data_IF_835340384810
#
_entry.id   IF_835340384810
#
_cell.length_a   1.000
_cell.length_b   1.000
_cell.length_c   1.000
_cell.angle_alpha   90.00
_cell.angle_beta   90.00
_cell.angle_gamma   90.00
#
_symmetry.space_group_name_H-M   'P 1'
#
loop_
_entity.id
_entity.type
_entity.pdbx_description
1 polymer ?
#
# COMPACT_ATOMS: atom_id res chain seq x y z
N UNK A 1 -6.46 -0.35 -7.99
CA UNK A 1 -5.00 0.20 -7.33
C UNK A 1 -5.15 1.17 -6.74
N UNK A 2 -4.88 0.77 -5.73
CA UNK A 2 -5.26 1.53 -4.31
C UNK A 2 -3.99 2.66 -3.71
N UNK A 3 -4.52 3.63 -2.71
CA UNK A 3 -3.31 4.51 -2.13
C UNK A 3 -4.01 4.51 -1.12
N UNK A 4 -3.12 4.83 -0.09
CA UNK A 4 -3.39 4.73 1.55
C UNK A 4 -2.50 5.81 2.25
N UNK A 5 -2.57 6.73 2.98
CA UNK A 5 -1.96 7.88 3.51
C UNK A 5 -1.79 8.01 4.89
N UNK A 6 -0.58 7.70 5.43
CA UNK A 6 -0.25 8.54 6.57
C UNK A 6 0.22 7.62 8.07
N UNK A 7 0.33 8.08 8.82
CA UNK A 7 0.64 7.40 10.54
C UNK A 7 -0.16 5.93 10.59
N UNK A 8 0.36 5.23 10.62
CA UNK A 8 -0.08 4.24 11.52
C UNK A 8 -0.47 2.55 9.54
N UNK A 9 -0.07 3.37 8.59
CA UNK A 9 -0.20 2.91 7.56
C UNK A 9 -0.09 1.28 7.62
N UNK A 10 1.48 1.06 8.38
CA UNK A 10 2.04 -0.24 8.13
C UNK A 10 1.25 -0.76 9.22
N UNK A 11 0.51 -0.63 9.88
CA UNK A 11 -0.49 -1.23 10.99
C UNK A 11 -1.82 -2.00 10.09
N UNK A 12 -2.30 -0.53 9.13
CA UNK A 12 -3.40 -1.16 8.71
C UNK A 12 -3.33 -1.86 7.45
N UNK A 13 -2.04 -2.22 6.93
CA UNK A 13 -1.75 -3.11 6.39
C UNK A 13 -1.58 -4.41 6.43
N UNK A 14 -1.33 -4.85 7.78
CA UNK A 14 -0.66 -5.78 7.81
C UNK A 14 -2.08 -6.96 8.34
N UNK A 15 -3.28 -6.81 8.07
CA UNK A 15 -4.73 -7.78 8.14
C UNK A 15 -3.86 -8.10 6.60
N UNK A 16 -4.11 -7.34 5.53
CA UNK A 16 -3.63 -7.48 4.20
C UNK A 16 -2.96 -8.41 3.56
N UNK A 17 -1.86 -8.29 4.20
CA UNK A 17 -0.13 -8.85 4.01
C UNK A 17 -0.21 -10.07 4.49
N UNK A 18 -1.34 -10.83 5.59
CA UNK A 18 -1.26 -11.53 6.29
C UNK A 18 -2.38 -12.69 5.55
N UNK A 19 -3.66 -12.01 4.82
CA UNK A 19 -4.22 -12.68 4.17
C UNK A 19 -3.57 -13.05 2.71
N UNK A 20 -2.59 -12.51 2.06
CA UNK A 20 -1.74 -12.34 0.80
C UNK A 20 -0.85 -13.98 1.23
N UNK A 21 -0.09 -13.57 2.46
CA UNK A 21 0.36 -14.81 2.46
C UNK A 21 -0.04 -15.67 3.27
N UNK A 22 -0.94 -16.18 3.49
CA UNK A 22 -2.22 -16.98 4.10
C UNK A 22 -2.81 -18.05 3.12
N UNK A 23 -2.81 -17.19 1.64
CA UNK A 23 -2.69 -18.14 0.83
C UNK A 23 -1.49 -18.37 -0.28
N UNK A 24 -0.62 -18.20 0.43
CA UNK A 24 0.39 -18.45 -0.67
C UNK A 24 1.00 -17.78 -1.69
N UNK A 25 0.10 -16.21 -1.42
CA UNK A 25 0.77 -15.48 -2.64
C UNK A 25 1.95 -14.68 -1.89
N UNK A 26 2.75 -13.91 -3.04
CA UNK A 26 4.04 -13.20 -2.49
C UNK A 26 3.35 -11.78 -2.79
N UNK A 27 4.13 -10.86 -1.85
CA UNK A 27 4.77 -9.23 -1.47
C UNK A 27 5.57 -8.99 -1.84
N UNK A 28 5.65 -7.74 -2.83
CA UNK A 28 7.47 -7.65 -3.02
C UNK A 28 7.01 -5.57 -2.22
N UNK A 29 7.79 -5.28 -1.50
CA UNK A 29 7.80 -4.05 -1.03
C UNK A 29 8.74 -2.84 -2.05
N UNK A 30 8.20 -1.69 -2.21
CA UNK A 30 9.44 -0.79 -3.33
C UNK A 30 9.55 0.38 -2.39
N UNK A 31 10.45 0.60 -2.32
CA UNK A 31 10.71 1.72 -1.01
C UNK A 31 11.30 3.03 -1.40
N UNK A 32 10.88 4.30 -1.73
CA UNK A 32 11.63 4.96 -2.21
C UNK A 32 11.13 6.51 -0.99
N UNK A 33 12.48 6.79 -0.64
CA UNK A 33 12.61 7.81 0.67
C UNK A 33 12.40 7.52 2.00
N UNK A 34 11.19 8.41 2.31
CA UNK A 34 10.30 8.29 3.86
C UNK A 34 9.85 6.74 3.49
N UNK A 35 10.33 5.57 3.70
CA UNK A 35 9.87 4.16 4.44
C UNK A 35 8.53 4.17 5.31
N UNK A 36 7.94 3.75 5.45
CA UNK A 36 7.06 2.98 6.59
C UNK A 36 7.47 2.13 6.85
N UNK A 37 8.24 0.90 6.01
CA UNK A 37 8.71 -0.53 6.09
C UNK A 37 9.16 -0.72 7.35
N UNK A 38 8.96 -1.57 8.36
CA UNK A 38 9.67 -1.72 9.53
C UNK A 38 9.73 -3.37 10.10
N UNK A 39 10.16 -4.40 9.83
CA UNK A 39 10.25 -5.17 9.56
C UNK A 39 9.68 -6.28 11.02
N UNK A 40 10.00 -5.75 12.26
CA UNK A 40 10.00 -5.92 13.85
C UNK A 40 8.69 -5.81 13.91
N UNK A 41 7.48 -4.36 13.71
CA UNK A 41 6.61 -4.73 13.76
C UNK A 41 5.99 -5.61 12.80
N UNK A 42 6.32 -6.11 11.78
CA UNK A 42 5.20 -6.93 10.45
C UNK A 42 5.88 -8.37 11.33
N UNK A 43 6.56 -9.03 11.88
CA UNK A 43 7.10 -9.92 12.23
C UNK A 43 6.43 -9.95 14.20
N UNK A 44 6.29 -9.15 14.34
CA UNK A 44 5.92 -9.28 15.32
C UNK A 44 4.06 -9.56 15.80
N UNK A 45 3.37 -9.16 14.38
CA UNK A 45 2.08 -9.18 14.00
C UNK A 45 2.22 -11.11 13.07
N UNK A 46 3.12 -12.06 13.43
CA UNK A 46 3.19 -12.88 12.59
C UNK A 46 3.32 -12.97 10.88
N UNK A 47 3.38 -12.06 10.48
CA UNK A 47 4.21 -12.00 9.22
C UNK A 47 5.70 -12.63 8.58
N UNK A 48 5.84 -12.97 7.83
CA UNK A 48 6.94 -13.82 7.33
C UNK A 48 7.46 -12.77 6.32
N UNK A 49 8.12 -11.97 7.12
CA UNK A 49 9.07 -10.45 6.40
C UNK A 49 10.13 -11.12 5.47
N UNK A 50 10.86 -12.60 5.38
CA UNK A 50 11.84 -13.20 5.08
C UNK A 50 11.08 -13.36 3.20
N UNK A 51 10.27 -13.49 3.44
CA UNK A 51 9.30 -13.87 2.53
C UNK A 51 9.01 -12.41 1.28
N UNK A 52 9.11 -11.19 2.24
CA UNK A 52 8.46 -10.04 1.32
C UNK A 52 10.08 -9.28 0.95
N UNK A 53 10.64 -9.56 -0.38
CA UNK A 53 11.54 -8.82 -1.30
C UNK A 53 11.36 -7.07 -1.14
N UNK A 54 11.96 -6.50 -0.41
CA UNK A 54 12.44 -4.96 -0.45
C UNK A 54 13.37 -4.43 -1.63
N UNK A 55 12.55 -3.67 -2.30
CA UNK A 55 13.92 -3.27 -3.33
C UNK A 55 13.87 -1.21 -3.22
N UNK A 56 15.09 -0.88 -2.79
CA UNK A 56 15.20 0.35 -2.54
C UNK A 56 15.52 0.68 -3.80
N UNK A 57 14.82 1.78 -3.79
CA UNK A 57 14.23 2.89 -5.11
C UNK A 57 15.50 4.54 -4.69
N UNK A 58 16.09 4.93 -5.63
CA UNK A 58 16.60 6.06 -4.88
C UNK A 58 15.78 7.63 -5.10
N UNK A 59 14.66 6.90 -5.89
CA UNK A 59 13.21 7.93 -6.15
C UNK A 59 11.91 7.88 -6.46
N UNK A 60 11.38 8.35 -6.92
CA UNK A 60 9.82 7.22 -7.23
C UNK A 60 9.65 7.39 -8.95
N UNK A 61 10.88 7.45 -9.49
CA UNK A 61 10.89 7.24 -10.82
C UNK A 61 11.47 5.86 -10.87
N UNK A 62 11.93 5.48 -10.47
CA UNK A 62 13.00 4.47 -10.31
C UNK A 62 12.21 3.23 -9.66
N UNK A 63 11.14 3.51 -8.39
CA UNK A 63 10.40 3.10 -7.57
C UNK A 63 9.19 2.68 -8.36
N UNK A 64 8.35 3.41 -9.57
CA UNK A 64 7.97 2.94 -10.32
C UNK A 64 8.18 2.18 -11.33
N UNK A 65 9.63 2.25 -11.94
CA UNK A 65 9.98 1.31 -12.99
C UNK A 65 10.60 -0.16 -12.39
N UNK A 66 10.67 -0.42 -10.75
CA UNK A 66 10.92 -1.51 -10.67
C UNK A 66 9.24 -2.60 -10.41
N UNK A 67 8.37 -1.16 -9.62
CA UNK A 67 7.05 -2.13 -9.62
C UNK A 67 6.53 -2.73 -10.93
N UNK A 68 7.15 -1.56 -12.22
CA UNK A 68 6.68 -2.79 -13.51
C UNK A 68 7.35 -3.71 -14.00
N UNK A 69 8.68 -4.10 -13.32
CA UNK A 69 9.23 -4.94 -13.39
C UNK A 69 8.78 -6.46 -12.79
N UNK A 70 8.22 -5.91 -11.22
CA UNK A 70 7.97 -6.88 -10.35
C UNK A 70 6.62 -7.50 -10.93
N UNK A 71 5.83 -6.32 -11.52
CA UNK A 71 4.49 -6.81 -11.99
C UNK A 71 4.81 -7.90 -13.22
N UNK A 72 5.29 -7.30 -14.05
CA UNK A 72 5.68 -8.31 -15.38
C UNK A 72 6.32 -9.50 -15.05
N UNK A 73 6.83 -9.66 -13.85
CA UNK A 73 7.15 -11.45 -13.89
C UNK A 73 6.24 -11.95 -13.35
N UNK A 74 4.91 -11.53 -12.76
CA UNK A 74 3.43 -12.29 -12.39
C UNK A 74 3.58 -13.05 -11.53
N UNK A 75 4.92 -12.91 -10.57
CA UNK A 75 4.69 -13.96 -9.40
C UNK A 75 4.44 -12.77 -8.28
N UNK A 76 4.38 -11.73 -8.27
CA UNK A 76 3.18 -10.99 -6.86
C UNK A 76 2.14 -10.80 -6.91
N UNK A 77 1.05 -11.30 -6.18
CA UNK A 77 -0.12 -10.96 -5.93
C UNK A 77 -0.29 -9.36 -5.77
N UNK A 78 0.59 -8.82 -4.81
CA UNK A 78 0.89 -7.64 -4.35
C UNK A 78 1.83 -6.73 -4.40
N UNK A 79 2.28 -5.82 -5.05
CA UNK A 79 3.14 -4.85 -5.27
C UNK A 79 2.81 -3.45 -4.24
N UNK A 80 3.64 -3.25 -3.31
CA UNK A 80 3.50 -2.14 -2.54
C UNK A 80 4.75 -0.78 -3.13
N UNK A 81 4.33 0.05 -3.12
CA UNK A 81 4.63 1.25 -3.47
C UNK A 81 4.80 2.05 -2.31
N UNK A 82 6.03 2.51 -1.46
CA UNK A 82 5.90 3.08 -0.34
C UNK A 82 6.76 4.77 -0.20
N UNK A 83 6.68 5.38 0.28
CA UNK A 83 7.09 6.97 0.27
C UNK A 83 6.98 7.76 -1.71
N UNK A 84 5.96 6.94 -2.38
CA UNK A 84 5.82 7.51 -3.80
C UNK A 84 5.01 9.26 -3.36
N UNK A 85 6.40 10.65 -4.18
CA UNK A 85 5.69 11.48 -3.87
C UNK A 85 5.04 12.48 -5.11
N UNK A 86 4.84 13.89 -4.70
CA UNK A 86 4.32 14.17 -6.00
C UNK A 86 3.11 13.32 -6.85
N UNK A 87 2.68 13.97 -8.27
CA UNK A 87 2.10 13.34 -9.29
C UNK A 87 2.71 12.25 -10.00
N UNK A 88 2.04 11.51 -10.38
CA UNK A 88 2.56 10.45 -11.22
C UNK A 88 1.65 10.49 -12.45
N UNK A 89 2.35 10.12 -13.78
CA UNK A 89 1.77 10.28 -14.90
C UNK A 89 0.44 9.20 -14.97
N UNK A 90 -0.71 9.71 -15.90
CA UNK A 90 -1.32 9.05 -15.82
C UNK A 90 -1.23 7.63 -16.81
N UNK A 91 -0.06 7.73 -17.85
CA UNK A 91 0.43 6.99 -18.64
C UNK A 91 0.81 5.59 -18.43
N UNK A 92 2.07 6.04 -17.21
CA UNK A 92 2.56 5.32 -16.29
C UNK A 92 1.68 4.69 -15.23
N UNK A 93 0.76 5.12 -14.70
CA UNK A 93 -0.59 4.46 -13.72
C UNK A 93 -0.94 3.59 -14.30
N UNK A 94 -1.88 3.96 -16.00
CA UNK A 94 -2.29 3.31 -16.80
C UNK A 94 -1.43 1.98 -16.71
N UNK A 95 -0.09 1.85 -17.79
CA UNK A 95 0.42 0.75 -17.65
C UNK A 95 0.80 -0.20 -16.38
N UNK A 96 0.98 0.08 -15.28
CA UNK A 96 1.12 -0.19 -13.85
C UNK A 96 -0.51 -0.97 -14.19
N UNK A 97 -1.47 -0.46 -14.07
CA UNK A 97 -2.99 -1.06 -13.61
C UNK A 97 -3.32 -1.97 -14.66
N UNK A 98 -2.74 -2.12 -16.23
CA UNK A 98 -3.03 -3.01 -16.69
C UNK A 98 -2.19 -4.18 -16.58
N UNK A 99 -0.95 -3.94 -16.45
CA UNK A 99 -0.19 -5.32 -15.93
C UNK A 99 -0.64 -5.79 -14.36
N UNK A 100 -0.65 -4.88 -13.80
CA UNK A 100 -1.59 -5.19 -12.23
C UNK A 100 -2.97 -6.69 -12.54
N UNK A 101 -4.04 -6.06 -13.51
CA UNK A 101 -5.09 -6.63 -14.31
C UNK A 101 -4.64 -8.15 -15.04
N UNK A 102 -3.63 -7.84 -16.03
CA UNK A 102 -3.24 -9.36 -16.84
C UNK A 102 -2.27 -10.22 -16.04
N UNK A 103 -2.17 -10.23 -14.71
CA UNK A 103 -1.35 -11.02 -13.50
C UNK A 103 -2.32 -11.15 -12.50
N UNK A 104 -3.40 -10.63 -12.31
CA UNK A 104 -4.01 -10.82 -11.16
C UNK A 104 -3.63 -10.12 -10.28
N UNK A 105 -2.73 -9.04 -9.65
CA UNK A 105 -1.81 -8.50 -9.01
C UNK A 105 -2.67 -7.05 -8.36
N UNK A 106 -2.30 -6.21 -7.39
CA UNK A 106 -2.91 -5.76 -6.86
C UNK A 106 -1.85 -4.55 -7.02
N UNK A 107 -2.09 -3.10 -7.10
CA UNK A 107 -0.62 -2.15 -6.71
C UNK A 107 -1.18 -1.21 -5.74
N UNK A 108 -0.27 -1.19 -4.86
CA UNK A 108 -0.86 -0.22 -3.59
C UNK A 108 0.46 0.52 -3.22
N UNK A 109 -0.47 2.37 -3.30
CA UNK A 109 0.16 3.24 -3.23
C UNK A 109 0.33 3.54 -1.38
N UNK A 110 1.65 3.98 -0.57
CA UNK A 110 1.74 4.45 0.50
C UNK A 110 1.79 5.96 -0.17
N UNK A 111 1.61 6.81 0.70
CA UNK A 111 1.20 8.20 0.46
C UNK A 111 1.49 8.61 1.79
N UNK A 112 2.22 10.01 1.76
CA UNK A 112 1.77 11.41 3.11
C UNK A 112 1.29 11.86 2.67
N UNK A 113 0.18 11.95 2.07
CA UNK A 113 -0.59 13.30 1.24
C UNK A 113 -1.91 13.42 2.38
N UNK A 114 -2.16 14.71 2.39
CA UNK A 114 -3.72 14.97 3.04
C UNK A 114 -4.58 14.30 2.37
N UNK A 115 -6.16 14.10 3.11
CA UNK A 115 -6.63 13.73 3.11
C UNK A 115 -7.48 15.03 2.14
N UNK A 116 -7.61 16.33 1.85
CA UNK A 116 -7.61 17.10 1.56
C UNK A 116 -6.36 17.49 0.15
N UNK A 117 -5.67 16.82 -0.24
CA UNK A 117 -4.91 16.35 -1.46
C UNK A 117 -5.82 15.98 -2.84
N UNK A 118 -4.70 16.00 -3.70
CA UNK A 118 -5.51 15.00 -4.79
C UNK A 118 -4.95 13.73 -4.96
N UNK A 119 -5.50 12.72 -5.33
CA UNK A 119 -5.29 11.67 -5.65
C UNK A 119 -3.88 11.45 -6.92
N UNK A 120 -3.04 10.39 -6.35
CA UNK A 120 -1.97 10.06 -7.37
C UNK A 120 -2.46 10.68 -8.42
N UNK A 121 -4.04 9.92 -9.07
CA UNK A 121 -4.24 10.03 -10.16
C UNK A 121 -6.01 9.37 -10.40
N UNK A 122 -5.93 9.40 -11.41
CA UNK A 122 -7.55 9.32 -12.46
C UNK A 122 -7.30 8.05 -11.78
N UNK A 123 -6.64 6.80 -12.39
CA UNK A 123 -6.64 5.63 -12.26
C UNK A 123 -6.55 4.94 -10.94
N UNK A 124 -6.63 5.36 -9.96
CA UNK A 124 -6.60 5.09 -8.61
C UNK A 124 -8.14 4.67 -8.27
N UNK A 125 -8.49 3.36 -8.09
CA UNK A 125 -9.85 2.88 -7.67
C UNK A 125 -10.11 2.82 -6.33
N UNK A 126 -9.28 2.61 -5.71
CA UNK A 126 -9.19 3.22 -4.34
C UNK A 126 -8.57 3.88 -3.51
N UNK A 127 -8.88 4.92 -2.63
CA UNK A 127 -8.28 5.62 -1.56
C UNK A 127 -8.33 5.71 -0.58
N UNK A 128 -8.03 5.39 0.83
CA UNK A 128 -8.10 5.29 2.43
C UNK A 128 -7.23 6.20 2.93
N UNK A 129 -7.73 6.92 3.61
CA UNK A 129 -6.84 7.30 4.68
C UNK A 129 -7.17 6.86 6.19
N UNK A 130 -5.74 6.57 6.93
CA UNK A 130 -5.26 6.16 7.51
C UNK A 130 -5.06 6.93 8.80
N UNK A 131 -5.60 7.51 9.99
CA UNK A 131 -5.67 8.30 11.12
C UNK A 131 -5.13 7.93 12.39
N UNK A 132 -4.77 8.34 13.51
CA UNK A 132 -4.54 7.62 14.57
C UNK A 132 -5.92 7.97 15.19
N UNK A 133 -6.61 7.04 16.22
CA UNK A 133 -8.36 7.35 16.91
C UNK A 133 -7.48 7.40 18.24
N UNK A 134 -8.71 7.31 19.10
CA UNK A 134 -8.32 7.41 20.66
C UNK A 134 -8.37 6.13 20.99
N UNK A 135 -8.85 4.87 20.19
CA UNK A 135 -8.51 3.77 20.73
C UNK A 135 -8.24 3.10 19.40
N UNK A 136 -7.09 2.71 18.54
CA UNK A 136 -6.68 2.00 17.50
C UNK A 136 -6.29 2.99 16.51
N UNK A 137 -7.14 2.14 15.02
CA UNK A 137 -6.73 3.02 14.12
C UNK A 137 -7.72 3.16 12.93
N UNK A 138 -7.93 4.42 12.76
CA UNK A 138 -9.11 4.54 11.79
C UNK A 138 -8.99 4.78 10.37
N UNK A 139 -9.49 4.03 9.58
CA UNK A 139 -9.58 3.65 8.14
C UNK A 139 -10.93 4.54 7.79
N UNK A 140 -10.66 5.59 6.89
CA UNK A 140 -11.60 6.20 6.04
C UNK A 140 -11.35 5.69 4.63
N UNK A 141 -12.53 5.67 4.25
CA UNK A 141 -12.76 5.46 2.15
C UNK A 141 -12.52 6.52 1.96
N UNK A 142 -11.91 7.61 1.31
CA UNK A 142 -11.85 8.65 0.07
C UNK A 142 -13.18 8.90 -0.99
N UNK A 143 -12.43 7.48 -1.58
CA UNK A 143 -12.57 7.29 -3.12
C UNK A 143 -12.72 5.59 -3.22
N UNK A 144 -13.58 5.31 -3.60
CA UNK A 144 -14.27 3.72 -4.27
C UNK A 144 -14.70 4.29 -5.49
N UNK A 145 -14.41 3.38 -6.28
CA UNK A 145 -15.03 3.42 -8.33
C UNK A 145 -15.71 2.40 -8.18
N UNK A 146 -15.65 1.17 -7.29
CA UNK A 146 -16.39 0.10 -7.42
C UNK A 146 -17.79 0.15 -6.88
N UNK A 147 -17.72 0.21 -5.55
CA UNK A 147 -18.92 0.13 -4.33
C UNK A 147 -20.06 1.65 -4.09
N UNK A 148 -19.58 2.88 -4.90
CA UNK A 148 -20.27 3.77 -4.56
C UNK A 148 -19.88 4.91 -3.08
N UNK A 149 -20.54 6.04 -2.97
CA UNK A 149 -20.08 6.72 -1.99
C UNK A 149 -19.77 6.47 -0.68
N UNK A 150 -18.65 6.82 -0.07
CA UNK A 150 -17.82 6.43 1.07
C UNK A 150 -18.30 5.83 2.45
N UNK A 151 -18.36 4.70 2.83
CA UNK A 151 -18.37 4.00 4.20
C UNK A 151 -16.90 4.77 4.53
N UNK A 152 -17.10 5.00 6.01
CA UNK A 152 -16.32 5.12 7.17
C UNK A 152 -15.89 4.37 7.70
N UNK A 153 -15.77 2.84 7.44
CA UNK A 153 -14.94 1.89 8.65
C UNK A 153 -13.89 2.11 9.63
N UNK A 154 -14.62 2.08 10.92
CA UNK A 154 -13.73 2.47 12.07
C UNK A 154 -13.32 0.55 12.68
N UNK A 155 -11.85 0.60 11.62
CA UNK A 155 -11.10 -0.64 12.10
C UNK A 155 -10.22 -0.48 13.53
N UNK A 156 -10.29 -1.20 14.59
CA UNK A 156 -9.71 -1.33 15.73
C UNK A 156 -8.97 -2.32 15.60
N UNK A 157 -7.37 -1.43 15.46
CA UNK A 157 -6.16 -2.23 14.90
C UNK A 157 -5.12 -2.07 16.46
N UNK A 158 -5.23 -3.32 17.04
CA UNK A 158 -4.45 -3.25 18.34
C UNK A 158 -2.87 -2.04 17.75
N UNK A 159 -2.67 -1.60 18.27
CA UNK A 159 -0.91 -1.06 18.37
C UNK A 159 0.18 -2.10 18.61
N UNK A 160 1.40 -1.65 18.10
CA UNK A 160 2.35 -2.45 18.30
C UNK A 160 1.98 -3.36 20.12
N UNK A 161 2.55 -4.14 19.77
CA UNK A 161 2.30 -4.47 21.58
C UNK A 161 3.94 -4.20 21.97
N UNK A 162 3.33 -2.73 23.25
CA UNK A 162 4.78 -2.45 23.88
C UNK A 162 4.97 -0.95 23.93
N UNK A 163 4.30 -0.35 23.17
CA UNK A 163 4.26 1.11 23.43
C UNK A 163 3.00 1.54 24.06
N UNK A 164 3.45 1.24 25.91
CA UNK A 164 2.03 1.64 26.53
C UNK A 164 2.81 3.11 27.64
#
# INVERSE_FOLDING_TARGET
MSEAASYGALSALCPLLGEVQAQGELVAWVESGNSVFFPPDLQARGLDVEAIPVVWAPNTKAALQAADWLLRSGAFALVVLDGTTGTVDDSVLGRLARLAAEHGATVLFLTRKSPLDASLGALVSLRITVSKASQGTELRVVKDKRSGPLSVQRISLDGPLGLY
#
